data_IF_021579316047
#
_entry.id   IF_021579316047
#
_cell.length_a   1.000
_cell.length_b   1.000
_cell.length_c   1.000
_cell.angle_alpha   90.00
_cell.angle_beta   90.00
_cell.angle_gamma   90.00
#
_symmetry.space_group_name_H-M   'P 1'
#
loop_
_entity.id
_entity.type
_entity.pdbx_description
1 polymer ?
#
# COMPACT_ATOMS: atom_id res chain seq x y z
N UNK A 1 -17.37 9.78 28.82
CA UNK A 1 -17.73 8.83 28.21
C UNK A 1 -19.04 9.09 26.88
N UNK A 2 -19.97 9.40 27.01
CA UNK A 2 -21.06 9.62 25.85
C UNK A 2 -20.45 10.95 25.12
N UNK A 3 -19.48 11.94 25.72
CA UNK A 3 -18.93 13.57 25.33
C UNK A 3 -18.13 13.13 23.97
N UNK A 4 -16.81 11.90 24.66
CA UNK A 4 -16.50 11.58 23.68
C UNK A 4 -16.54 10.71 22.93
N UNK A 5 -17.55 9.73 22.50
CA UNK A 5 -17.89 9.37 21.75
C UNK A 5 -18.61 9.69 20.61
N UNK A 6 -19.23 10.87 20.88
CA UNK A 6 -19.50 12.14 19.81
C UNK A 6 -18.41 13.04 19.63
N UNK A 7 -17.26 12.95 20.16
CA UNK A 7 -16.04 13.85 19.43
C UNK A 7 -15.60 12.47 18.34
N UNK A 8 -16.19 11.02 18.60
CA UNK A 8 -15.10 9.96 17.52
C UNK A 8 -16.03 10.13 16.22
N UNK A 9 -16.75 11.19 16.21
CA UNK A 9 -17.74 11.63 14.64
C UNK A 9 -17.13 12.45 13.40
N UNK A 10 -16.43 13.22 14.68
CA UNK A 10 -15.91 14.44 13.80
C UNK A 10 -14.11 13.80 13.92
N UNK A 11 -13.69 13.13 14.68
CA UNK A 11 -12.28 12.68 14.57
C UNK A 11 -11.89 11.65 15.26
N UNK A 12 -11.87 10.29 15.15
CA UNK A 12 -12.07 9.09 15.98
C UNK A 12 -10.96 9.28 16.31
N UNK A 13 -9.80 9.93 16.22
CA UNK A 13 -8.32 9.55 17.07
C UNK A 13 -8.45 10.57 18.30
N UNK A 14 -9.02 11.57 18.57
CA UNK A 14 -8.94 12.54 19.31
C UNK A 14 -10.58 11.95 20.66
N UNK A 15 -11.11 10.97 19.78
CA UNK A 15 -12.03 10.05 20.81
C UNK A 15 -11.35 9.25 21.92
N UNK A 16 -10.57 10.01 23.07
CA UNK A 16 -10.17 9.83 24.06
C UNK A 16 -10.49 10.45 25.51
N UNK A 17 -10.50 9.72 26.59
CA UNK A 17 -10.61 9.94 28.01
C UNK A 17 -9.55 9.84 28.71
N UNK A 18 -9.14 10.94 29.19
CA UNK A 18 -7.75 10.93 29.91
C UNK A 18 -8.40 11.30 31.31
N UNK A 19 -7.58 10.45 31.94
CA UNK A 19 -8.40 10.46 33.89
C UNK A 19 -7.00 10.67 34.68
N UNK A 20 -6.86 12.38 35.05
CA UNK A 20 -5.41 12.69 35.72
C UNK A 20 -5.93 12.91 37.79
N UNK A 21 -5.46 12.16 37.75
CA UNK A 21 -5.59 11.82 39.37
C UNK A 21 -6.94 11.85 40.00
N UNK A 22 -7.76 11.07 39.15
CA UNK A 22 -9.46 10.89 39.70
C UNK A 22 -9.52 9.14 39.36
N UNK A 23 -10.09 8.70 39.93
CA UNK A 23 -10.47 7.07 40.07
C UNK A 23 -11.94 7.01 38.70
N UNK A 24 -11.60 6.23 37.80
CA UNK A 24 -12.47 5.47 36.85
C UNK A 24 -12.86 4.71 37.29
N UNK A 25 -14.59 4.82 37.61
CA UNK A 25 -15.37 3.96 37.81
C UNK A 25 -15.37 2.64 36.95
N UNK A 26 -15.83 1.19 37.20
CA UNK A 26 -15.68 -0.21 36.43
C UNK A 26 -17.10 0.39 35.63
N UNK A 27 -18.19 0.67 36.06
CA UNK A 27 -19.32 1.29 34.58
C UNK A 27 -18.64 2.22 33.85
N UNK A 28 -17.74 2.80 34.08
CA UNK A 28 -17.31 4.20 32.90
C UNK A 28 -16.22 3.00 32.41
N UNK A 29 -15.46 2.49 32.94
CA UNK A 29 -14.30 1.44 31.83
C UNK A 29 -15.43 1.11 31.44
N UNK A 30 -16.53 -0.01 31.46
CA UNK A 30 -16.77 -1.13 30.34
C UNK A 30 -17.82 -0.16 29.58
N UNK A 31 -18.52 1.03 29.88
CA UNK A 31 -18.71 1.40 28.83
C UNK A 31 -17.80 2.04 27.90
N UNK A 32 -16.82 2.52 28.38
CA UNK A 32 -15.86 3.14 27.44
C UNK A 32 -15.29 1.81 26.36
N UNK A 33 -15.21 0.89 27.11
CA UNK A 33 -14.86 -0.64 26.26
C UNK A 33 -15.99 -0.66 25.00
N UNK A 34 -17.43 -0.87 25.27
CA UNK A 34 -18.51 -0.42 24.58
C UNK A 34 -18.06 0.11 23.45
N UNK A 35 -18.33 1.61 23.55
CA UNK A 35 -17.78 2.02 22.58
C UNK A 35 -16.60 2.56 22.10
N UNK A 36 -15.75 1.90 22.10
CA UNK A 36 -14.03 1.39 21.91
C UNK A 36 -13.93 2.88 22.48
N UNK A 37 -13.74 3.61 23.02
CA UNK A 37 -12.73 4.68 23.88
C UNK A 37 -12.09 4.34 24.60
N UNK A 38 -10.69 4.82 24.33
CA UNK A 38 -9.15 4.56 25.32
C UNK A 38 -9.44 5.35 26.54
N UNK A 39 -9.23 4.57 27.81
CA UNK A 39 -9.23 6.06 28.93
C UNK A 39 -7.48 5.82 29.29
N UNK A 40 -6.95 6.88 29.54
CA UNK A 40 -5.20 7.22 29.82
C UNK A 40 -5.46 7.63 31.30
N UNK A 41 -5.27 6.44 32.69
CA UNK A 41 -5.41 6.86 33.78
C UNK A 41 -4.06 7.10 34.62
N UNK A 42 -3.94 8.07 35.57
CA UNK A 42 -2.78 8.52 35.98
C UNK A 42 -2.53 9.55 36.77
N UNK A 43 -1.61 9.64 37.30
CA UNK A 43 -0.85 10.65 38.40
C UNK A 43 -0.10 11.67 38.15
N UNK A 44 0.43 11.54 37.31
CA UNK A 44 1.82 12.00 36.21
C UNK A 44 1.47 12.29 35.28
N UNK A 45 1.35 13.61 35.39
CA UNK A 45 0.81 14.85 33.77
C UNK A 45 1.67 14.39 32.59
N UNK A 46 2.76 13.68 32.50
CA UNK A 46 3.44 14.43 31.67
C UNK A 46 3.32 12.80 31.01
N UNK A 47 2.78 11.42 31.85
CA UNK A 47 3.28 10.25 31.15
C UNK A 47 1.72 10.10 30.77
N UNK A 48 0.66 10.27 31.66
CA UNK A 48 -0.33 10.15 30.82
C UNK A 48 -0.37 10.65 29.25
N UNK A 49 -0.23 12.27 29.30
CA UNK A 49 -0.15 12.72 27.83
C UNK A 49 0.88 12.34 26.84
N UNK A 50 2.34 11.33 27.67
CA UNK A 50 3.12 10.76 26.73
C UNK A 50 2.20 9.51 26.23
N UNK A 51 1.41 8.85 27.13
CA UNK A 51 0.50 7.30 26.68
C UNK A 51 -0.37 8.00 26.07
N UNK A 52 -1.43 9.02 25.59
CA UNK A 52 -2.05 9.38 24.67
C UNK A 52 -1.60 9.36 23.41
N UNK A 53 0.00 10.19 23.16
CA UNK A 53 0.29 10.53 22.21
C UNK A 53 0.75 9.67 21.34
N UNK A 54 0.94 8.40 22.31
CA UNK A 54 2.07 7.18 21.85
C UNK A 54 0.56 6.82 21.10
N UNK A 55 -0.68 6.44 21.86
CA UNK A 55 -1.70 5.66 21.32
C UNK A 55 -2.08 6.41 19.75
N UNK A 56 -2.12 7.53 19.91
CA UNK A 56 -3.05 8.88 18.83
C UNK A 56 -2.11 8.67 17.29
N UNK A 57 -0.23 8.09 18.03
CA UNK A 57 0.41 8.10 16.71
C UNK A 57 0.43 6.51 16.36
N UNK A 58 0.30 5.43 16.84
CA UNK A 58 0.14 4.41 16.52
C UNK A 58 -1.16 4.18 15.76
N UNK A 59 -2.00 4.53 16.35
CA UNK A 59 -3.75 4.35 15.58
C UNK A 59 -3.66 5.51 14.36
N UNK A 60 -2.87 6.30 13.84
CA UNK A 60 -3.16 7.00 12.80
C UNK A 60 -1.84 6.61 11.80
N UNK A 61 -0.82 5.79 12.57
CA UNK A 61 0.03 5.09 11.47
C UNK A 61 -0.84 3.84 10.96
N UNK A 62 -1.52 3.21 12.30
CA UNK A 62 -2.68 2.20 11.84
C UNK A 62 -3.24 2.23 10.67
N UNK A 63 -4.03 3.24 10.87
CA UNK A 63 -5.09 3.91 9.85
C UNK A 63 -4.17 3.98 8.57
N UNK A 64 -3.45 4.80 8.51
CA UNK A 64 -2.61 5.23 7.39
C UNK A 64 -2.23 3.88 5.92
N UNK A 65 -1.80 2.81 7.14
CA UNK A 65 -0.83 1.42 6.96
C UNK A 65 -1.96 0.86 6.09
N UNK A 66 -3.53 0.48 6.77
CA UNK A 66 -4.40 0.17 5.93
C UNK A 66 -5.60 0.59 4.96
N UNK A 67 -5.17 1.94 4.80
CA UNK A 67 -5.26 2.74 3.20
C UNK A 67 -4.33 2.30 2.48
N UNK A 68 -3.13 2.61 2.65
CA UNK A 68 -1.96 2.17 1.55
C UNK A 68 -2.21 0.15 1.44
N UNK A 69 -2.67 -0.35 2.39
CA UNK A 69 -2.77 -1.71 1.40
C UNK A 69 -4.09 -1.83 0.84
N UNK A 70 -4.85 -1.37 0.85
CA UNK A 70 -5.80 -1.21 -0.22
C UNK A 70 -5.59 -0.55 -1.49
N UNK A 71 -4.71 0.41 -1.59
CA UNK A 71 -3.96 0.63 -2.58
C UNK A 71 -3.26 0.39 -3.58
N UNK A 72 -3.31 0.57 -4.96
CA UNK A 72 -2.55 -0.16 -6.34
C UNK A 72 -1.52 1.00 -5.89
N UNK A 73 0.04 0.58 -5.60
CA UNK A 73 0.95 1.42 -5.68
C UNK A 73 1.95 0.83 -6.74
N UNK A 74 2.73 2.46 -6.91
CA UNK A 74 3.36 2.28 -8.25
C UNK A 74 4.47 1.10 -8.10
N UNK A 75 4.77 0.38 -9.36
CA UNK A 75 6.23 -0.26 -9.85
C UNK A 75 6.58 -0.44 -11.06
N UNK A 76 8.00 -0.49 -11.60
CA UNK A 76 8.29 -0.95 -12.39
C UNK A 76 9.37 -1.78 -12.69
N UNK A 77 8.96 -2.82 -14.07
CA UNK A 77 10.06 -3.95 -13.82
C UNK A 77 10.68 -4.69 -14.87
N UNK A 78 11.55 -4.42 -14.96
CA UNK A 78 12.10 -4.97 -16.46
C UNK A 78 12.38 -6.79 -17.13
N UNK A 79 12.06 -7.27 -17.66
CA UNK A 79 11.70 -8.84 -18.04
C UNK A 79 13.63 -9.10 -18.59
N UNK A 80 13.90 -9.97 -17.40
CA UNK A 80 15.49 -10.64 -17.70
C UNK A 80 16.03 -11.16 -19.22
N UNK A 81 16.84 -10.91 -19.93
CA UNK A 81 17.47 -11.30 -20.96
C UNK A 81 17.70 -12.70 -20.53
N UNK A 82 17.47 -13.67 -21.06
CA UNK A 82 17.27 -15.31 -20.94
C UNK A 82 16.57 -15.86 -19.74
N UNK A 83 15.77 -15.08 -19.20
CA UNK A 83 15.31 -15.89 -17.88
C UNK A 83 13.73 -16.02 -18.14
N UNK A 84 13.11 -16.57 -19.63
CA UNK A 84 11.68 -16.85 -19.70
C UNK A 84 11.56 -18.03 -19.86
N UNK A 85 11.19 -18.86 -18.63
CA UNK A 85 10.44 -20.11 -18.05
C UNK A 85 9.44 -20.36 -19.01
N UNK A 86 8.39 -19.67 -19.38
CA UNK A 86 6.88 -19.91 -20.15
C UNK A 86 6.71 -18.51 -20.35
N UNK A 87 6.08 -19.27 -22.08
CA UNK A 87 6.12 -17.93 -22.74
C UNK A 87 4.67 -17.49 -22.64
N UNK A 88 3.58 -18.23 -22.45
CA UNK A 88 2.22 -17.91 -22.05
C UNK A 88 1.11 -19.25 -21.31
N UNK A 89 0.00 -18.63 -20.81
CA UNK A 89 -0.84 -19.27 -20.12
C UNK A 89 -0.24 -20.28 -18.69
N UNK A 90 0.28 -19.36 -17.56
CA UNK A 90 0.66 -18.15 -17.74
C UNK A 90 2.27 -18.07 -18.28
N UNK A 91 2.53 -17.11 -19.14
CA UNK A 91 3.79 -16.30 -18.68
C UNK A 91 4.78 -16.70 -17.46
N UNK A 92 5.62 -17.13 -17.44
CA UNK A 92 6.87 -16.93 -16.01
C UNK A 92 8.35 -16.38 -17.02
N UNK A 93 8.10 -15.45 -16.16
CA UNK A 93 9.85 -14.60 -16.29
C UNK A 93 10.26 -14.27 -14.84
N UNK A 94 11.52 -14.31 -15.31
CA UNK A 94 12.68 -13.82 -14.32
C UNK A 94 12.41 -11.82 -14.66
N UNK A 95 12.32 -11.04 -13.48
CA UNK A 95 12.37 -9.83 -13.68
C UNK A 95 13.37 -8.79 -12.69
N UNK A 96 13.90 -8.02 -13.20
CA UNK A 96 14.10 -7.27 -12.15
C UNK A 96 13.18 -5.67 -11.42
N UNK A 97 12.72 -5.45 -10.16
CA UNK A 97 12.08 -4.21 -9.85
C UNK A 97 13.07 -3.47 -10.16
N UNK A 98 12.76 -2.27 -10.97
CA UNK A 98 13.37 -1.08 -11.25
C UNK A 98 13.12 0.39 -10.59
N UNK A 99 12.13 0.20 -9.97
CA UNK A 99 11.64 1.53 -8.93
C UNK A 99 10.14 0.99 -8.47
N UNK A 100 9.73 1.38 -7.55
CA UNK A 100 8.85 0.73 -6.53
C UNK A 100 8.58 -0.71 -6.16
N UNK A 101 7.05 -1.08 -6.22
CA UNK A 101 7.35 -2.52 -5.86
C UNK A 101 5.83 -2.99 -6.70
N UNK A 102 5.81 -4.67 -6.54
CA UNK A 102 5.24 -5.47 -7.14
C UNK A 102 4.60 -6.49 -6.06
N UNK A 103 3.18 -6.84 -5.98
CA UNK A 103 2.33 -7.36 -5.46
C UNK A 103 2.00 -8.50 -6.06
N UNK A 104 1.51 -9.67 -5.74
CA UNK A 104 0.52 -10.86 -6.20
C UNK A 104 -0.57 -9.92 -6.13
N UNK A 105 -1.09 -10.26 -7.32
CA UNK A 105 -2.44 -9.44 -7.55
C UNK A 105 -2.54 -8.15 -8.37
N UNK A 106 -1.69 -7.41 -8.76
CA UNK A 106 -1.06 -6.32 -9.45
C UNK A 106 -1.32 -6.40 -10.85
N UNK A 107 -2.19 -5.46 -11.38
CA UNK A 107 -2.12 -5.28 -12.82
C UNK A 107 -0.98 -4.84 -13.79
N UNK A 108 -0.51 -5.37 -14.55
CA UNK A 108 0.53 -4.80 -14.93
C UNK A 108 0.10 -4.15 -17.05
N UNK A 109 1.22 -3.15 -17.12
CA UNK A 109 0.66 -2.20 -18.68
C UNK A 109 2.12 -2.36 -19.12
N UNK A 110 2.09 -1.94 -20.74
CA UNK A 110 3.20 -1.37 -20.93
C UNK A 110 3.77 0.10 -21.11
N UNK A 111 4.67 0.51 -21.41
CA UNK A 111 4.77 1.81 -21.85
C UNK A 111 3.75 2.75 -22.59
N UNK A 112 3.49 2.00 -23.82
CA UNK A 112 1.99 2.48 -24.33
C UNK A 112 0.59 2.39 -23.71
N UNK A 113 0.30 1.80 -22.58
CA UNK A 113 -0.63 1.53 -21.82
C UNK A 113 -1.58 0.60 -21.86
N UNK A 114 -1.03 -0.70 -23.18
CA UNK A 114 -1.79 -1.58 -22.93
C UNK A 114 -1.57 -2.81 -22.23
N UNK A 115 -2.92 -3.08 -21.65
CA UNK A 115 -2.92 -4.29 -19.98
C UNK A 115 -2.01 -5.52 -20.94
N UNK A 116 -1.13 -5.65 -19.88
CA UNK A 116 -0.84 -7.18 -20.25
C UNK A 116 -1.27 -8.00 -19.34
N UNK A 117 -1.30 -8.12 -18.11
CA UNK A 117 -2.38 -8.88 -17.58
C UNK A 117 -1.98 -8.79 -15.78
N UNK A 118 -2.19 -9.46 -15.10
CA UNK A 118 -1.80 -9.96 -13.45
C UNK A 118 -1.20 -10.38 -12.96
N UNK A 119 -0.07 -10.61 -11.73
CA UNK A 119 0.49 -10.85 -11.23
C UNK A 119 0.30 -11.86 -10.27
N UNK A 120 0.20 -13.54 -10.79
CA UNK A 120 -0.51 -14.54 -9.89
C UNK A 120 0.34 -14.86 -8.12
N UNK A 121 1.77 -14.92 -9.20
CA UNK A 121 3.12 -15.35 -7.85
C UNK A 121 4.40 -14.25 -8.40
N UNK A 122 4.88 -14.50 -7.25
CA UNK A 122 6.19 -13.83 -7.19
C UNK A 122 7.22 -15.18 -6.14
N UNK A 123 8.00 -15.19 -6.54
CA UNK A 123 8.72 -15.96 -6.44
C UNK A 123 10.50 -15.87 -6.24
N UNK A 124 11.46 -15.91 -5.04
CA UNK A 124 12.81 -15.63 -4.97
C UNK A 124 13.12 -17.40 -4.86
N UNK A 125 14.10 -17.76 -5.29
CA UNK A 125 14.66 -18.77 -5.09
C UNK A 125 13.53 -19.89 -4.83
N UNK A 126 12.83 -19.96 -5.20
CA UNK A 126 11.89 -21.33 -5.56
C UNK A 126 10.89 -21.10 -4.39
N UNK A 127 11.10 -19.47 -3.47
CA UNK A 127 9.91 -19.49 -2.41
C UNK A 127 9.28 -18.46 -2.83
N UNK A 128 7.75 -18.61 -2.81
CA UNK A 128 6.42 -17.99 -2.86
C UNK A 128 7.08 -16.24 -1.80
N UNK A 129 6.93 -14.87 -2.62
CA UNK A 129 7.02 -13.84 -2.06
C UNK A 129 5.67 -13.13 -2.35
N UNK A 130 4.92 -12.50 -1.15
CA UNK A 130 4.00 -11.51 -1.08
C UNK A 130 4.07 -10.44 -2.36
N UNK A 131 5.60 -9.80 -2.25
CA UNK A 131 6.05 -8.14 -2.63
C UNK A 131 7.33 -8.31 -2.76
N UNK A 132 7.90 -7.43 -3.84
CA UNK A 132 9.38 -7.71 -3.99
C UNK A 132 9.95 -5.83 -4.88
N UNK A 133 10.51 -5.30 -4.37
CA UNK A 133 10.95 -4.27 -3.78
C UNK A 133 11.74 -3.89 -5.00
N UNK A 134 12.22 -2.55 -5.24
CA UNK A 134 13.25 -2.03 -6.24
C UNK A 134 14.85 -2.65 -5.69
N UNK A 135 15.26 -3.29 -6.92
CA UNK A 135 16.58 -3.74 -6.90
C UNK A 135 16.37 -5.39 -6.52
N UNK A 136 15.33 -5.85 -6.10
CA UNK A 136 14.96 -7.40 -6.13
C UNK A 136 15.03 -8.13 -7.74
N UNK A 137 15.73 -9.35 -8.01
CA UNK A 137 15.47 -9.82 -9.03
C UNK A 137 15.07 -11.59 -8.78
N UNK A 138 13.53 -11.35 -9.16
CA UNK A 138 12.43 -12.19 -8.82
C UNK A 138 11.94 -12.77 -10.00
N UNK A 139 11.14 -13.88 -9.81
CA UNK A 139 10.55 -14.77 -10.72
C UNK A 139 9.08 -14.70 -10.50
N UNK A 140 7.95 -13.97 -11.93
CA UNK A 140 7.15 -13.83 -11.64
C UNK A 140 5.78 -14.14 -12.96
N UNK A 141 4.89 -14.93 -12.36
CA UNK A 141 3.82 -15.39 -13.26
C UNK A 141 2.63 -14.99 -12.90
N UNK A 142 2.32 -14.18 -14.89
CA UNK A 142 1.64 -13.07 -15.54
C UNK A 142 0.66 -13.92 -16.47
N UNK A 143 -0.94 -13.71 -15.35
CA UNK A 143 -2.17 -14.38 -15.97
C UNK A 143 -2.64 -12.87 -16.77
N UNK A 144 -2.87 -13.34 -18.34
CA UNK A 144 -3.17 -12.41 -19.35
C UNK A 144 -3.02 -13.22 -20.23
N UNK A 145 -3.91 -12.18 -21.81
CA UNK A 145 -3.85 -12.28 -22.91
C UNK A 145 -2.24 -12.14 -23.74
N UNK A 146 -1.34 -12.26 -22.96
CA UNK A 146 0.29 -12.19 -23.64
C UNK A 146 0.31 -13.00 -23.73
N UNK A 147 1.90 -12.80 -24.78
CA UNK A 147 2.93 -13.88 -25.10
C UNK A 147 4.19 -13.42 -25.50
N UNK A 148 5.01 -13.68 -24.52
CA UNK A 148 6.80 -13.27 -24.86
C UNK A 148 6.90 -13.95 -26.07
N UNK A 149 7.47 -12.62 -26.91
CA UNK A 149 8.18 -12.66 -28.48
C UNK A 149 6.59 -12.02 -29.04
N UNK A 150 5.64 -11.75 -28.78
CA UNK A 150 4.54 -10.88 -29.38
C UNK A 150 4.38 -9.75 -28.95
N UNK A 151 3.55 -9.92 -27.56
CA UNK A 151 3.44 -8.99 -26.96
C UNK A 151 4.18 -8.12 -25.77
N UNK A 152 5.08 -8.55 -25.65
CA UNK A 152 6.37 -8.31 -24.75
C UNK A 152 7.50 -9.25 -24.76
N UNK A 153 8.48 -8.56 -24.83
CA UNK A 153 9.76 -9.07 -25.00
C UNK A 153 10.99 -9.09 -23.77
N UNK A 154 12.10 -9.93 -24.25
CA UNK A 154 12.95 -9.58 -23.02
C UNK A 154 13.63 -8.35 -23.09
N UNK A 155 13.71 -7.58 -21.99
CA UNK A 155 14.33 -6.48 -21.97
C UNK A 155 13.08 -5.51 -21.86
N UNK A 156 11.76 -5.82 -22.40
CA UNK A 156 10.71 -4.85 -21.77
C UNK A 156 10.53 -4.25 -20.48
N UNK A 157 10.31 -2.68 -20.55
CA UNK A 157 9.98 -2.40 -19.19
C UNK A 157 8.64 -2.87 -19.09
N UNK A 158 7.65 -2.86 -18.16
CA UNK A 158 6.28 -3.15 -17.58
C UNK A 158 6.12 -2.15 -16.52
N UNK A 159 5.38 -1.76 -16.52
CA UNK A 159 4.76 -0.49 -15.30
C UNK A 159 3.64 -1.14 -14.98
N UNK A 160 2.75 -1.41 -13.36
CA UNK A 160 1.88 -1.16 -12.70
C UNK A 160 0.79 -0.39 -13.13
N UNK A 161 -0.49 -1.22 -13.37
CA UNK A 161 -1.47 -0.23 -13.94
C UNK A 161 -2.06 0.06 -12.96
N UNK A 162 -1.83 1.37 -12.27
CA UNK A 162 -2.16 1.63 -11.01
C UNK A 162 -3.59 2.86 -11.50
N UNK A 163 -4.41 2.48 -10.83
CA UNK A 163 -5.64 3.36 -11.35
C UNK A 163 -5.41 5.15 -10.95
N UNK A 164 -6.23 5.62 -12.02
CA UNK A 164 -6.26 6.91 -11.75
C UNK A 164 -6.57 7.63 -10.09
N UNK A 165 -7.71 7.10 -9.77
CA UNK A 165 -8.20 7.62 -8.37
C UNK A 165 -7.00 7.20 -7.33
N UNK A 166 -6.46 6.07 -7.33
CA UNK A 166 -4.99 5.38 -6.51
C UNK A 166 -4.02 6.70 -6.42
N UNK A 167 -3.73 6.58 -7.67
CA UNK A 167 -2.57 8.08 -8.17
C UNK A 167 -3.02 9.13 -7.16
N UNK A 168 -4.22 9.80 -7.47
CA UNK A 168 -4.17 10.89 -6.76
C UNK A 168 -4.80 10.69 -5.42
N UNK A 169 -4.93 9.84 -4.66
CA UNK A 169 -5.01 9.41 -3.20
C UNK A 169 -3.40 9.73 -2.60
N UNK A 170 -2.36 8.78 -3.80
CA UNK A 170 -1.24 8.96 -3.24
C UNK A 170 -0.51 9.86 -3.64
N UNK A 171 -0.27 10.82 -4.58
CA UNK A 171 -0.06 11.95 -4.59
C UNK A 171 -0.67 13.04 -3.85
N UNK A 172 -1.71 13.08 -3.41
CA UNK A 172 -1.85 14.26 -2.11
C UNK A 172 -1.93 13.87 -1.07
N UNK A 173 -2.46 12.79 -0.63
CA UNK A 173 -2.13 12.47 0.96
C UNK A 173 -0.77 11.39 1.31
N UNK A 174 -0.35 10.72 0.38
CA UNK A 174 0.47 10.11 0.68
C UNK A 174 2.09 10.26 0.17
N UNK A 175 2.07 11.11 -0.33
CA UNK A 175 3.27 11.98 -0.82
C UNK A 175 4.61 11.83 -0.10
N UNK A 176 4.72 12.26 1.12
CA UNK A 176 5.81 12.24 2.33
C UNK A 176 6.16 10.41 2.53
N UNK A 177 5.16 10.04 2.50
CA UNK A 177 5.61 8.13 2.24
C UNK A 177 6.16 7.20 1.34
N UNK A 178 6.32 8.38 -0.13
CA UNK A 178 6.83 7.95 -1.47
C UNK A 178 7.89 8.13 -1.48
N UNK A 179 8.84 7.22 -2.12
CA UNK A 179 10.10 8.03 -2.58
C UNK A 179 10.33 9.00 -4.10
N UNK A 180 11.20 9.59 -4.14
CA UNK A 180 10.73 10.47 -5.21
C UNK A 180 10.89 10.00 -6.44
N UNK A 181 11.47 8.54 -6.61
CA UNK A 181 11.36 8.07 -7.85
C UNK A 181 9.83 7.55 -8.14
N UNK A 182 9.07 6.87 -6.75
CA UNK A 182 7.86 6.88 -6.75
C UNK A 182 7.18 7.33 -7.00
N UNK A 183 6.95 8.73 -6.66
CA UNK A 183 6.34 9.96 -7.05
C UNK A 183 6.61 10.45 -8.91
N UNK A 184 7.90 10.24 -9.17
CA UNK A 184 8.17 10.37 -10.81
C UNK A 184 7.54 9.56 -11.66
N UNK A 185 7.67 8.22 -11.12
CA UNK A 185 6.56 6.76 -11.70
C UNK A 185 5.34 7.10 -11.70
N UNK A 186 5.00 7.76 -10.24
CA UNK A 186 3.26 7.82 -10.40
C UNK A 186 3.03 8.86 -11.31
N UNK A 187 3.53 9.99 -11.58
CA UNK A 187 3.27 11.04 -12.95
C UNK A 187 4.04 10.52 -14.36
N UNK A 188 4.30 9.76 -14.40
CA UNK A 188 5.29 8.65 -15.80
C UNK A 188 3.81 7.82 -15.97
N UNK A 189 3.11 7.20 -14.98
CA UNK A 189 1.90 6.16 -15.02
C UNK A 189 0.40 6.98 -15.45
N UNK A 190 0.12 8.24 -14.70
CA UNK A 190 -0.57 9.11 -15.13
C UNK A 190 -0.68 9.42 -16.32
N UNK A 191 0.17 10.03 -17.33
CA UNK A 191 1.03 10.63 -18.48
C UNK A 191 0.24 9.40 -19.13
N UNK A 192 0.99 8.02 -19.39
CA UNK A 192 0.53 6.99 -20.17
C UNK A 192 -1.42 7.03 -20.31
N UNK A 193 -1.83 6.86 -19.08
CA UNK A 193 -3.12 6.65 -18.60
C UNK A 193 -3.93 7.91 -19.28
N UNK A 194 -3.21 9.13 -19.33
CA UNK A 194 -4.09 10.10 -20.13
C UNK A 194 -4.12 10.09 -21.26
N UNK A 195 -2.89 10.20 -21.94
CA UNK A 195 -2.74 9.44 -23.81
C UNK A 195 -3.45 8.81 -24.27
N UNK A 196 -3.90 7.75 -23.26
CA UNK A 196 -5.28 6.30 -23.87
C UNK A 196 -6.34 7.20 -24.10
N UNK A 197 -6.60 8.04 -23.03
CA UNK A 197 -8.09 8.74 -23.07
C UNK A 197 -8.40 9.21 -23.97
N UNK A 198 -7.15 9.99 -24.62
CA UNK A 198 -7.72 11.46 -25.79
C UNK A 198 -7.78 10.13 -26.76
#
# INVERSE_FOLDING_TARGET
>A
VIEASLTKKEDRFLAAIIAFNVKVTEEARELAREYGVPVFEGNIIYRVVEDFAKWYHEMHEREKRQTLEKLILPGAIRILPGYVFRRSNPVIVGVEVLEGRIRRGVPLMREDGRKIGEIMQIQEHGKPLNEAEKGMAVAISIRGKVMVGRQIDEGDVLYVDVPLDHIDILLSKFKEDLSEGEVELLKKIRRIKIKMRS
#
